data_IF_583805702004
#
_entry.id   IF_583805702004
#
_cell.length_a   1.000
_cell.length_b   1.000
_cell.length_c   1.000
_cell.angle_alpha   90.00
_cell.angle_beta   90.00
_cell.angle_gamma   90.00
#
_symmetry.space_group_name_H-M   'P 1'
#
loop_
_entity.id
_entity.type
_entity.pdbx_description
1 polymer ?
#
# COMPACT_ATOMS: atom_id res chain seq x y z
N UNK A 1 -12.25 -39.27 -10.78
CA UNK A 1 -12.77 -37.89 -9.76
C UNK A 1 -11.52 -37.56 -8.99
N UNK A 2 -11.39 -36.26 -9.41
CA UNK A 2 -10.46 -35.61 -8.58
C UNK A 2 -10.45 -34.45 -9.41
N UNK A 3 -11.40 -33.04 -8.23
CA UNK A 3 -10.94 -32.01 -8.26
C UNK A 3 -10.34 -31.15 -6.85
N UNK A 4 -9.51 -31.17 -6.79
CA UNK A 4 -8.90 -30.20 -5.19
C UNK A 4 -7.44 -29.88 -6.03
N UNK A 5 -7.20 -28.88 -6.33
CA UNK A 5 -7.11 -27.79 -5.62
C UNK A 5 -7.21 -26.43 -6.21
N UNK A 6 -7.86 -25.47 -6.23
CA UNK A 6 -7.35 -24.27 -6.96
C UNK A 6 -8.04 -22.74 -6.34
N UNK A 7 -8.62 -23.33 -5.19
CA UNK A 7 -8.86 -21.88 -4.38
C UNK A 7 -7.63 -21.31 -3.29
N UNK A 8 -6.71 -21.75 -3.06
CA UNK A 8 -5.69 -21.15 -2.38
C UNK A 8 -4.58 -20.11 -2.88
N UNK A 9 -4.34 -20.51 -4.19
CA UNK A 9 -3.71 -19.95 -4.86
C UNK A 9 -4.15 -18.17 -5.36
N UNK A 10 -5.85 -18.49 -5.24
CA UNK A 10 -6.36 -17.04 -5.29
C UNK A 10 -6.86 -15.80 -4.50
N UNK A 11 -6.72 -16.54 -3.22
CA UNK A 11 -6.53 -16.01 -1.85
C UNK A 11 -5.45 -15.29 -2.01
N UNK A 12 -4.07 -16.13 -2.35
CA UNK A 12 -2.88 -15.45 -2.08
C UNK A 12 -2.27 -14.30 -2.63
N UNK A 13 -2.77 -14.45 -3.82
CA UNK A 13 -2.70 -13.34 -5.02
C UNK A 13 -3.60 -11.77 -5.05
N UNK A 14 -4.82 -12.27 -4.00
CA UNK A 14 -6.15 -11.27 -3.86
C UNK A 14 -5.45 -9.98 -2.69
N UNK A 15 -4.93 -11.10 -1.78
CA UNK A 15 -4.03 -10.46 -0.26
C UNK A 15 -3.05 -9.68 -0.57
N UNK A 16 -1.77 -10.27 -1.57
CA UNK A 16 -0.94 -9.72 -1.77
C UNK A 16 -0.94 -8.46 -2.96
N UNK A 17 -2.29 -8.54 -3.54
CA UNK A 17 -2.44 -6.89 -4.28
C UNK A 17 -2.88 -5.87 -3.05
N UNK A 18 -3.36 -6.41 -1.85
CA UNK A 18 -4.00 -5.50 -0.86
C UNK A 18 -2.54 -4.66 -0.26
N UNK A 19 -1.33 -5.56 -0.32
CA UNK A 19 -0.27 -5.09 0.46
C UNK A 19 0.80 -4.86 -0.57
N UNK A 20 1.52 -3.87 0.12
CA UNK A 20 2.84 -2.97 -0.33
C UNK A 20 3.55 -4.26 -0.85
N UNK A 21 3.64 -4.38 -2.09
CA UNK A 21 4.71 -5.33 -2.56
C UNK A 21 6.64 -4.80 -2.33
N UNK A 22 7.00 -4.92 -1.44
CA UNK A 22 8.43 -4.35 -1.12
C UNK A 22 9.63 -5.20 -1.68
N UNK A 23 9.29 -6.36 -2.48
CA UNK A 23 10.53 -7.10 -3.22
C UNK A 23 11.74 -6.15 -3.83
N UNK A 24 12.56 -5.89 -4.44
CA UNK A 24 13.08 -5.97 -4.82
C UNK A 24 13.19 -5.88 -6.71
N UNK A 25 12.87 -4.88 -7.07
CA UNK A 25 12.63 -4.39 -8.69
C UNK A 25 14.46 -5.82 -9.35
N UNK A 26 13.66 -6.71 -10.03
CA UNK A 26 15.21 -7.38 -11.00
C UNK A 26 14.91 -6.80 -12.20
N UNK A 27 14.12 -6.24 -12.78
CA UNK A 27 14.17 -5.83 -14.24
C UNK A 27 13.53 -4.82 -14.93
N UNK A 28 13.89 -3.99 -15.67
CA UNK A 28 12.91 -2.67 -16.14
C UNK A 28 13.02 -2.69 -17.75
N UNK A 29 11.82 -2.73 -18.25
CA UNK A 29 11.65 -1.93 -19.60
C UNK A 29 10.93 -1.40 -19.95
N UNK A 30 10.27 -0.58 -21.35
CA UNK A 30 9.31 0.01 -21.84
C UNK A 30 8.24 -0.90 -23.07
N UNK A 31 7.55 -0.12 -22.41
CA UNK A 31 6.27 -0.48 -23.79
C UNK A 31 5.66 0.22 -24.52
N UNK A 32 5.38 0.10 -25.74
CA UNK A 32 4.33 0.96 -26.77
C UNK A 32 3.19 0.81 -26.47
N UNK A 33 2.30 -0.29 -26.21
CA UNK A 33 1.07 -0.91 -25.88
C UNK A 33 0.94 -1.76 -24.18
N UNK A 34 0.22 -0.69 -23.78
CA UNK A 34 -0.01 -1.85 -22.33
C UNK A 34 -0.21 -2.89 -22.25
N UNK A 35 -1.44 -3.51 -23.14
CA UNK A 35 -1.78 -4.40 -23.13
C UNK A 35 -0.85 -5.62 -24.02
N UNK A 36 0.51 -5.51 -24.64
CA UNK A 36 1.92 -6.26 -25.04
C UNK A 36 2.57 -6.45 -23.58
N UNK A 37 2.54 -5.74 -22.48
CA UNK A 37 3.08 -6.04 -21.47
C UNK A 37 3.86 -7.81 -21.24
N UNK A 38 5.23 -7.57 -21.16
CA UNK A 38 5.19 -9.09 -21.18
C UNK A 38 5.00 -9.53 -19.66
N UNK A 39 4.92 -10.66 -19.92
CA UNK A 39 4.58 -11.48 -18.71
C UNK A 39 4.99 -11.44 -17.62
N UNK A 40 4.90 -11.43 -16.40
CA UNK A 40 5.64 -11.12 -14.74
C UNK A 40 6.33 -9.67 -14.82
N UNK A 41 5.29 -8.86 -15.53
CA UNK A 41 5.80 -7.04 -15.57
C UNK A 41 4.54 -6.24 -15.30
N UNK A 42 4.72 -5.20 -14.16
CA UNK A 42 4.07 -4.86 -13.95
C UNK A 42 4.27 -3.15 -14.84
N UNK A 43 3.38 -2.60 -15.47
CA UNK A 43 3.12 -1.48 -16.48
C UNK A 43 2.86 -0.32 -15.07
N UNK A 44 3.53 0.73 -15.49
CA UNK A 44 3.03 2.17 -15.10
C UNK A 44 2.55 3.09 -15.88
N UNK A 45 1.10 2.50 -16.00
CA UNK A 45 0.14 3.46 -16.96
C UNK A 45 -0.39 4.64 -16.94
N UNK A 46 -0.28 5.00 -15.16
CA UNK A 46 -0.96 6.07 -14.72
C UNK A 46 -0.25 7.05 -13.69
N UNK A 47 -0.52 8.35 -13.28
CA UNK A 47 0.11 9.18 -12.50
C UNK A 47 -0.04 8.43 -11.26
N UNK A 48 1.01 8.30 -10.14
CA UNK A 48 0.10 7.99 -9.11
C UNK A 48 -0.44 9.37 -8.28
N UNK A 49 -0.43 10.74 -8.89
CA UNK A 49 -1.37 11.68 -7.91
C UNK A 49 -2.61 12.16 -8.43
N UNK A 50 -2.45 12.11 -9.77
CA UNK A 50 -3.72 12.22 -10.47
C UNK A 50 -4.41 11.36 -10.97
N UNK A 51 -4.02 10.35 -11.35
CA UNK A 51 -4.79 9.02 -12.32
C UNK A 51 -4.79 9.06 -13.66
N UNK A 52 -3.88 10.15 -14.23
CA UNK A 52 -3.85 10.58 -15.39
C UNK A 52 -2.90 9.70 -16.30
N UNK A 53 -2.69 9.81 -17.80
CA UNK A 53 -2.08 8.93 -18.34
C UNK A 53 -0.32 9.53 -18.43
N UNK A 54 0.09 8.20 -17.88
CA UNK A 54 1.83 8.27 -17.69
C UNK A 54 2.68 8.11 -18.73
N UNK A 55 2.23 8.67 -20.44
CA UNK A 55 2.73 8.46 -21.39
C UNK A 55 4.30 9.37 -21.00
N UNK A 56 5.65 8.43 -21.35
CA UNK A 56 7.11 8.81 -21.49
C UNK A 56 6.74 9.99 -22.89
N UNK A 57 6.30 9.59 -23.64
CA UNK A 57 6.45 9.91 -24.87
C UNK A 57 6.15 10.97 -25.47
N UNK A 58 4.81 11.27 -24.80
CA UNK A 58 3.81 12.53 -25.15
C UNK A 58 4.58 14.19 -25.85
N UNK A 59 3.79 14.26 -26.78
CA UNK A 59 4.45 15.77 -27.28
C UNK A 59 3.02 16.83 -27.09
N UNK A 60 3.39 18.05 -26.75
CA UNK A 60 2.49 19.12 -26.69
C UNK A 60 2.62 19.25 -28.48
N UNK A 61 1.49 18.37 -29.32
CA UNK A 61 1.04 18.58 -30.83
C UNK A 61 0.15 18.69 -30.84
N UNK A 62 -0.50 19.34 -31.42
CA UNK A 62 -2.47 20.09 -31.51
C UNK A 62 -3.21 18.45 -32.12
N UNK A 63 -2.60 18.13 -33.23
CA UNK A 63 -3.22 17.16 -33.86
C UNK A 63 -3.11 15.46 -34.61
N UNK A 64 -2.49 14.80 -34.13
CA UNK A 64 -1.69 13.19 -33.89
C UNK A 64 -1.92 13.08 -32.60
N UNK A 65 -2.77 12.01 -32.17
CA UNK A 65 -2.41 10.66 -31.21
C UNK A 65 -1.53 10.05 -31.48
N UNK A 66 -0.06 9.86 -30.97
CA UNK A 66 0.76 8.98 -31.11
C UNK A 66 0.76 8.05 -29.91
N UNK A 67 1.65 7.42 -30.16
CA UNK A 67 1.55 5.46 -29.47
C UNK A 67 2.52 6.15 -27.92
N UNK A 68 1.84 5.64 -27.31
CA UNK A 68 2.75 5.85 -26.04
C UNK A 68 3.82 5.28 -25.49
N UNK A 69 4.61 5.41 -24.33
CA UNK A 69 5.72 4.74 -23.94
C UNK A 69 5.48 5.13 -22.57
N UNK A 70 5.51 3.51 -21.85
CA UNK A 70 5.49 3.17 -20.81
C UNK A 70 6.39 2.87 -19.60
N UNK A 71 7.04 3.00 -18.61
CA UNK A 71 7.89 1.94 -18.03
C UNK A 71 7.22 0.95 -17.75
N UNK A 72 7.45 -0.41 -17.63
CA UNK A 72 7.15 -1.69 -16.82
C UNK A 72 8.21 -1.84 -16.08
N UNK A 73 8.41 -2.60 -14.73
CA UNK A 73 9.13 -3.27 -14.48
C UNK A 73 8.58 -5.20 -13.56
N UNK A 74 9.61 -5.61 -13.53
CA UNK A 74 9.60 -7.17 -12.64
C UNK A 74 10.15 -7.20 -11.60
N UNK A 75 9.73 -7.85 -10.73
CA UNK A 75 10.03 -8.55 -9.28
C UNK A 75 11.06 -9.97 -9.62
N UNK A 76 10.27 -10.34 -10.63
CA UNK A 76 11.10 -12.03 -11.03
C UNK A 76 12.18 -12.27 -11.73
N UNK A 77 11.54 -11.27 -12.77
CA UNK A 77 12.52 -11.35 -14.51
C UNK A 77 13.63 -10.56 -14.32
N UNK A 78 14.74 -11.03 -14.99
CA UNK A 78 15.98 -10.15 -15.14
C UNK A 78 16.87 -11.36 -14.98
N UNK A 79 18.45 -10.52 -14.65
CA UNK A 79 19.57 -11.46 -14.35
C UNK A 79 19.29 -12.46 -13.26
N UNK A 80 19.72 -13.65 -13.38
CA UNK A 80 19.99 -14.18 -11.87
C UNK A 80 20.15 -13.62 -10.82
N UNK A 81 20.15 -12.94 -9.69
CA UNK A 81 20.80 -12.93 -8.22
C UNK A 81 21.25 -10.89 -8.65
N UNK A 82 20.42 -10.26 -9.88
CA UNK A 82 20.63 -9.25 -10.02
C UNK A 82 19.30 -8.39 -9.35
N UNK A 83 19.73 -7.12 -9.03
CA UNK A 83 18.59 -6.39 -8.57
C UNK A 83 19.11 -4.95 -9.12
N UNK A 84 17.48 -4.11 -9.00
CA UNK A 84 18.11 -2.36 -10.00
C UNK A 84 18.41 -1.65 -8.85
N UNK A 85 19.51 -1.39 -8.37
CA UNK A 85 20.38 -0.60 -7.07
C UNK A 85 19.82 0.97 -7.32
N UNK A 86 20.05 1.64 -8.22
CA UNK A 86 19.79 2.96 -8.91
C UNK A 86 18.60 3.51 -10.52
N UNK A 87 18.33 4.61 -9.96
CA UNK A 87 17.66 4.76 -11.68
C UNK A 87 18.07 6.92 -11.50
N UNK A 88 18.25 6.90 -12.99
CA UNK A 88 17.71 8.40 -12.90
C UNK A 88 17.86 8.67 -14.66
N UNK A 89 17.43 9.76 -14.67
CA UNK A 89 16.99 10.62 -16.15
C UNK A 89 18.47 11.15 -16.62
N UNK A 90 18.66 11.14 -17.83
CA UNK A 90 19.45 11.64 -18.45
C UNK A 90 18.90 12.03 -19.82
N UNK A 91 19.90 13.30 -20.23
CA UNK A 91 19.87 13.36 -21.67
C UNK A 91 19.69 11.97 -22.89
N UNK A 92 19.04 11.77 -23.94
CA UNK A 92 18.74 10.98 -24.93
C UNK A 92 20.23 10.90 -25.56
N UNK A 93 21.24 11.87 -25.62
CA UNK A 93 22.27 12.09 -26.53
C UNK A 93 23.10 11.91 -25.35
N UNK A 94 23.11 11.99 -24.09
CA UNK A 94 24.30 11.65 -22.83
C UNK A 94 24.50 10.37 -22.75
N UNK A 95 25.54 10.12 -22.40
CA UNK A 95 26.76 8.95 -22.28
C UNK A 95 25.93 8.78 -20.80
N UNK A 96 25.56 7.86 -20.13
CA UNK A 96 25.00 6.82 -19.15
C UNK A 96 26.31 6.86 -17.60
N UNK A 97 25.79 7.30 -16.75
CA UNK A 97 26.76 6.87 -15.53
C UNK A 97 27.43 6.02 -15.43
N UNK A 98 28.88 5.66 -14.92
CA UNK A 98 29.26 4.49 -14.88
C UNK A 98 28.32 3.61 -14.19
N UNK A 99 28.37 2.40 -14.68
CA UNK A 99 27.49 1.23 -14.52
C UNK A 99 26.55 1.16 -14.44
N UNK A 100 25.77 2.81 -15.29
CA UNK A 100 24.19 2.50 -15.66
C UNK A 100 24.07 1.66 -17.03
N UNK A 101 22.49 1.35 -17.31
CA UNK A 101 22.77 0.31 -18.45
C UNK A 101 21.22 1.23 -18.98
N UNK A 102 20.94 1.38 -20.19
CA UNK A 102 19.81 2.05 -21.12
C UNK A 102 18.61 1.47 -21.45
N UNK A 103 17.87 1.61 -21.86
CA UNK A 103 16.70 0.82 -22.26
C UNK A 103 16.37 1.45 -24.14
N UNK A 104 17.22 0.80 -24.97
CA UNK A 104 17.06 1.85 -26.30
C UNK A 104 15.65 1.50 -26.97
N UNK A 105 15.35 0.68 -26.91
CA UNK A 105 13.58 -0.09 -27.58
C UNK A 105 12.82 -0.44 -26.65
N UNK A 106 11.46 -0.63 -27.37
CA UNK A 106 10.44 -0.79 -26.41
C UNK A 106 10.37 -2.64 -26.73
N UNK A 107 9.64 -3.25 -25.67
CA UNK A 107 10.05 -4.76 -25.97
C UNK A 107 9.04 -5.35 -26.14
N UNK A 108 7.89 -4.99 -26.86
CA UNK A 108 6.36 -5.25 -26.83
C UNK A 108 6.81 -4.87 -29.33
N UNK A 109 7.45 -4.19 -29.11
CA UNK A 109 6.85 -3.62 -30.72
C UNK A 109 8.45 -3.26 -31.67
N UNK A 110 9.65 -3.13 -30.62
CA UNK A 110 10.57 -2.86 -31.10
C UNK A 110 11.21 -1.38 -31.92
N UNK A 111 10.00 -0.63 -31.40
CA UNK A 111 10.66 0.70 -31.84
C UNK A 111 11.18 1.71 -30.31
N UNK A 112 11.56 3.08 -31.13
CA UNK A 112 12.55 3.17 -30.26
C UNK A 112 11.90 3.97 -28.70
N UNK A 113 12.42 3.82 -27.93
CA UNK A 113 11.91 3.76 -26.52
C UNK A 113 11.86 5.57 -25.26
N UNK A 114 12.95 6.20 -26.20
CA UNK A 114 13.16 7.98 -25.64
C UNK A 114 13.01 8.58 -26.44
N UNK A 115 13.06 9.62 -25.92
CA UNK A 115 12.66 11.02 -26.77
C UNK A 115 13.11 12.17 -26.22
N UNK A 116 14.10 12.98 -26.48
CA UNK A 116 14.78 14.01 -25.77
C UNK A 116 15.77 13.70 -24.11
N UNK A 117 14.69 13.18 -23.19
CA UNK A 117 15.18 12.59 -21.88
C UNK A 117 14.85 10.97 -22.15
N UNK A 118 15.70 10.43 -21.40
CA UNK A 118 15.51 8.96 -21.55
C UNK A 118 15.92 8.35 -19.55
N UNK A 119 15.23 7.01 -19.03
CA UNK A 119 15.74 6.79 -18.06
C UNK A 119 16.99 5.71 -18.55
N UNK A 120 18.00 5.77 -17.55
CA UNK A 120 18.90 4.93 -17.41
C UNK A 120 18.96 4.02 -15.85
N UNK A 121 19.35 2.73 -15.76
CA UNK A 121 19.16 2.26 -14.54
C UNK A 121 20.85 1.39 -13.75
N UNK A 122 20.52 0.69 -13.04
CA UNK A 122 21.79 0.62 -12.48
C UNK A 122 21.71 -0.89 -11.71
N UNK A 123 22.01 -2.05 -12.55
CA UNK A 123 21.93 -3.20 -12.29
C UNK A 123 23.30 -3.85 -10.89
N UNK A 124 22.96 -4.28 -10.08
CA UNK A 124 24.16 -4.71 -9.17
C UNK A 124 23.52 -6.53 -8.56
N UNK A 125 24.50 -7.31 -8.49
CA UNK A 125 24.56 -8.41 -7.62
C UNK A 125 23.57 -8.17 -6.24
N UNK A 126 22.94 -8.99 -6.19
CA UNK A 126 21.93 -8.49 -4.71
C UNK A 126 23.13 -8.86 -3.35
N UNK A 127 24.03 -9.38 -3.41
CA UNK A 127 24.97 -9.83 -2.50
C UNK A 127 25.80 -8.49 -2.48
N UNK A 128 26.10 -8.01 -3.29
CA UNK A 128 27.26 -6.63 -3.38
C UNK A 128 26.24 -5.43 -3.17
N UNK A 129 24.77 -5.84 -2.98
CA UNK A 129 23.66 -4.51 -2.69
C UNK A 129 23.75 -3.69 -1.54
N UNK A 130 23.54 -2.62 -1.34
CA UNK A 130 23.52 -1.78 0.22
C UNK A 130 22.06 -1.88 0.39
N UNK A 131 21.17 -1.54 -1.32
CA UNK A 131 19.89 -0.50 -1.55
C UNK A 131 19.55 -1.46 -2.51
N UNK A 132 18.26 -1.43 -2.84
CA UNK A 132 17.63 -1.65 -4.03
C UNK A 132 15.98 -1.11 -4.05
N UNK A 133 15.98 -1.07 -5.63
CA UNK A 133 14.70 -0.21 -6.16
C UNK A 133 13.64 -0.97 -5.46
N UNK A 134 12.40 -0.95 -5.05
CA UNK A 134 11.34 -1.58 -4.92
C UNK A 134 10.00 -1.06 -5.54
N UNK A 135 9.46 0.04 -5.97
CA UNK A 135 8.56 0.48 -6.98
C UNK A 135 9.15 1.75 -7.73
N UNK A 136 8.42 1.91 -8.64
CA UNK A 136 8.53 3.35 -9.69
C UNK A 136 6.98 3.62 -10.01
N UNK A 137 7.21 4.81 -9.68
CA UNK A 137 5.82 5.76 -9.85
C UNK A 137 6.34 6.79 -10.81
N UNK A 138 5.25 7.37 -11.52
CA UNK A 138 5.38 8.23 -12.26
C UNK A 138 4.39 9.43 -11.55
N UNK A 139 5.01 10.95 -11.28
CA UNK A 139 3.90 11.84 -11.01
C UNK A 139 3.89 12.67 -11.78
N UNK A 140 2.57 13.61 -11.81
CA UNK A 140 1.93 14.34 -12.75
C UNK A 140 3.13 15.84 -12.86
N UNK A 141 3.03 16.85 -13.91
CA UNK A 141 4.05 18.36 -13.46
C UNK A 141 3.36 18.63 -12.12
N UNK A 142 2.35 18.45 -11.77
CA UNK A 142 1.67 19.39 -10.74
C UNK A 142 2.49 19.06 -9.26
N UNK A 143 2.54 18.32 -9.09
CA UNK A 143 3.54 17.82 -7.85
C UNK A 143 4.96 18.95 -7.98
N UNK A 144 5.38 19.44 -8.70
CA UNK A 144 6.11 20.22 -8.95
C UNK A 144 5.84 21.73 -8.80
N UNK A 145 4.60 22.04 -9.14
CA UNK A 145 4.21 23.48 -9.41
C UNK A 145 2.97 23.58 -8.04
N UNK A 146 2.77 22.59 -7.24
CA UNK A 146 1.46 22.69 -5.79
C UNK A 146 2.64 22.49 -4.78
N UNK A 147 3.58 22.09 -4.73
CA UNK A 147 4.13 22.30 -3.69
C UNK A 147 5.28 23.22 -3.01
N UNK A 148 5.63 24.06 -4.10
CA UNK A 148 6.58 25.18 -3.83
C UNK A 148 8.08 24.73 -2.72
N UNK A 149 8.20 23.86 -3.07
CA UNK A 149 8.98 23.13 -2.18
C UNK A 149 9.65 21.97 -3.14
N UNK A 150 10.88 21.94 -3.15
CA UNK A 150 11.80 21.23 -3.44
C UNK A 150 11.84 19.28 -3.74
N UNK A 151 10.81 19.35 -2.95
CA UNK A 151 10.49 17.92 -2.80
C UNK A 151 9.44 17.25 -4.17
N UNK A 152 10.23 16.94 -5.33
CA UNK A 152 9.95 16.52 -6.80
C UNK A 152 9.18 15.01 -6.41
N UNK A 153 9.25 14.55 -5.43
CA UNK A 153 9.00 13.10 -5.56
C UNK A 153 7.90 12.84 -3.48
N UNK A 154 7.17 12.61 -4.29
CA UNK A 154 6.27 11.73 -2.83
C UNK A 154 7.05 11.48 -1.39
N UNK A 155 6.32 11.60 -0.56
CA UNK A 155 7.50 10.89 0.98
C UNK A 155 7.34 9.90 0.67
N UNK A 156 8.64 8.67 0.93
CA UNK A 156 9.33 7.81 0.76
C UNK A 156 9.90 7.77 -0.86
N UNK A 157 9.91 8.39 -1.57
CA UNK A 157 10.16 8.12 -2.92
C UNK A 157 11.60 9.16 -3.29
N UNK A 158 12.04 9.00 -4.42
CA UNK A 158 12.75 9.83 -4.69
C UNK A 158 13.02 10.21 -6.17
N UNK A 159 13.32 11.15 -6.37
CA UNK A 159 13.25 11.42 -8.15
C UNK A 159 14.33 11.86 -8.72
N UNK A 160 14.32 10.47 -9.84
CA UNK A 160 15.00 10.36 -10.68
C UNK A 160 15.34 11.24 -11.43
N UNK A 161 14.13 12.03 -12.13
CA UNK A 161 14.14 13.39 -12.73
C UNK A 161 13.06 13.61 -13.80
N UNK A 162 12.79 14.61 -14.88
CA UNK A 162 11.48 14.49 -14.90
C UNK A 162 11.63 14.09 -16.80
N UNK A 163 10.82 13.56 -17.74
CA UNK A 163 10.66 13.75 -18.84
C UNK A 163 9.35 14.06 -19.68
N UNK A 164 9.10 14.60 -20.56
CA UNK A 164 7.87 15.17 -21.08
C UNK A 164 6.93 16.04 -20.24
N UNK A 165 7.47 16.20 -18.92
CA UNK A 165 6.16 16.70 -18.40
C UNK A 165 6.08 15.92 -17.22
N UNK A 166 6.13 14.94 -16.96
CA UNK A 166 6.13 14.04 -16.30
C UNK A 166 7.57 13.29 -15.45
N UNK A 167 7.35 12.95 -13.47
CA UNK A 167 8.35 12.96 -12.98
C UNK A 167 8.63 11.55 -12.60
N UNK A 168 9.91 11.11 -13.32
CA UNK A 168 9.51 9.28 -12.65
C UNK A 168 10.42 9.68 -11.12
N UNK A 169 10.19 8.71 -10.40
CA UNK A 169 10.21 8.39 -9.10
C UNK A 169 10.49 6.99 -8.78
N UNK A 170 11.26 6.25 -7.83
CA UNK A 170 11.30 5.22 -7.56
C UNK A 170 11.46 5.72 -5.44
N UNK A 171 11.03 4.35 -5.50
CA UNK A 171 10.95 4.21 -3.68
C UNK A 171 12.72 2.49 -3.52
N UNK A 172 13.12 3.04 -2.50
CA UNK A 172 14.20 2.12 -2.28
C UNK A 172 14.09 1.61 -0.68
N UNK A 173 14.66 0.16 -0.54
CA UNK A 173 15.19 -0.21 0.66
C UNK A 173 16.65 -0.76 0.85
N UNK A 174 17.10 -0.64 1.95
CA UNK A 174 18.23 -0.74 2.40
C UNK A 174 18.27 -2.74 2.95
N UNK A 175 19.57 -3.45 1.97
CA UNK A 175 19.72 -4.32 1.85
C UNK A 175 20.50 -5.08 2.77
N UNK A 176 20.09 -5.46 3.77
CA UNK A 176 20.67 -6.21 5.07
C UNK A 176 21.30 -7.23 4.55
N UNK A 177 22.44 -7.37 4.00
CA UNK A 177 23.21 -8.67 3.88
C UNK A 177 24.01 -9.27 4.61
N UNK A 178 22.35 -10.23 5.75
CA UNK A 178 23.08 -10.87 7.16
C UNK A 178 23.63 -11.97 6.52
N UNK A 179 24.39 -12.16 7.13
CA UNK A 179 25.07 -13.61 7.03
C UNK A 179 24.29 -14.39 7.74
N UNK A 180 23.62 -15.58 7.03
CA UNK A 180 23.00 -16.83 7.56
C UNK A 180 23.04 -17.15 9.01
N UNK A 181 22.03 -16.20 9.58
CA UNK A 181 21.13 -16.48 10.58
C UNK A 181 19.85 -15.80 11.28
N UNK A 182 19.64 -15.05 10.75
CA UNK A 182 18.33 -14.47 10.41
C UNK A 182 17.52 -14.93 9.39
N UNK A 183 16.25 -14.99 10.67
CA UNK A 183 14.78 -15.81 9.64
C UNK A 183 14.41 -14.89 8.42
N UNK A 184 14.57 -15.83 7.71
CA UNK A 184 13.77 -15.35 5.96
C UNK A 184 12.00 -14.83 6.39
N UNK A 185 11.66 -13.88 5.95
CA UNK A 185 10.25 -13.53 6.23
C UNK A 185 9.72 -14.52 5.45
N UNK A 186 8.85 -15.05 6.39
CA UNK A 186 7.56 -15.77 5.46
C UNK A 186 7.38 -16.53 4.49
N UNK A 187 7.88 -17.44 4.44
CA UNK A 187 7.93 -18.73 3.66
C UNK A 187 6.88 -19.27 3.42
N UNK A 188 5.23 -18.89 2.47
CA UNK A 188 4.22 -18.71 2.44
C UNK A 188 4.05 -20.88 2.19
N UNK A 189 5.27 -20.82 1.54
CA UNK A 189 4.73 -21.91 1.03
C UNK A 189 5.29 -24.03 2.18
N UNK A 190 5.42 -23.44 3.70
CA UNK A 190 4.90 -23.77 4.86
C UNK A 190 3.62 -24.05 5.17
N UNK A 191 2.29 -23.69 4.55
CA UNK A 191 1.23 -23.93 4.93
C UNK A 191 0.62 -25.58 4.47
N UNK A 192 1.66 -26.33 3.91
CA UNK A 192 1.28 -27.33 3.14
C UNK A 192 1.28 -28.49 4.17
N UNK A 193 2.23 -28.24 5.83
CA UNK A 193 1.98 -28.68 6.60
C UNK A 193 0.76 -29.94 6.96
N UNK A 194 0.64 -31.00 6.67
CA UNK A 194 -0.56 -32.13 7.10
C UNK A 194 -0.48 -31.59 8.91
N UNK A 195 -0.96 -31.21 9.64
CA UNK A 195 -1.42 -30.93 10.72
C UNK A 195 -0.78 -32.07 11.45
N UNK A 196 0.31 -32.34 12.28
CA UNK A 196 1.25 -33.67 13.61
C UNK A 196 0.31 -33.04 14.49
N UNK A 197 -0.81 -33.77 14.42
CA UNK A 197 -1.55 -33.87 16.20
C UNK A 197 -2.45 -35.09 15.65
N UNK A 198 -1.92 -36.23 16.19
CA UNK A 198 -2.59 -37.36 16.27
C UNK A 198 -2.67 -37.68 17.58
N UNK A 199 -4.08 -36.96 17.90
CA UNK A 199 -4.63 -37.23 19.54
C UNK A 199 -5.83 -37.33 19.74
N UNK A 200 -6.09 -38.61 19.77
CA UNK A 200 -6.76 -39.33 20.44
C UNK A 200 -8.70 -38.29 20.37
N UNK A 201 -9.40 -39.16 20.02
CA UNK A 201 -11.02 -39.12 20.43
C UNK A 201 -11.86 -38.06 21.64
N UNK A 202 -12.10 -37.51 21.85
CA UNK A 202 -13.50 -36.84 22.52
C UNK A 202 -14.26 -36.93 21.94
N UNK A 203 -15.17 -37.35 22.43
CA UNK A 203 -16.84 -37.52 21.64
C UNK A 203 -17.60 -36.26 22.11
N UNK A 204 -17.88 -36.00 20.91
CA UNK A 204 -19.45 -34.66 20.59
C UNK A 204 -19.46 -34.00 21.92
N UNK A 205 -18.76 -32.50 21.92
CA UNK A 205 -19.38 -31.39 22.60
C UNK A 205 -20.70 -30.73 21.87
N UNK A 206 -21.76 -31.23 22.47
CA UNK A 206 -23.01 -30.39 22.25
C UNK A 206 -22.80 -28.74 22.18
N UNK A 207 -23.16 -28.60 21.12
CA UNK A 207 -23.46 -26.79 20.87
C UNK A 207 -23.93 -26.17 21.95
N UNK A 208 -23.82 -25.29 22.24
CA UNK A 208 -24.07 -24.42 23.67
C UNK A 208 -26.12 -24.29 23.31
N UNK A 209 -27.11 -24.62 24.36
CA UNK A 209 -28.21 -23.83 23.80
C UNK A 209 -28.55 -22.59 23.49
N UNK A 210 -29.56 -22.41 22.06
CA UNK A 210 -29.48 -21.11 21.82
C UNK A 210 -30.50 -20.30 23.04
N UNK A 211 -29.65 -19.21 23.53
CA UNK A 211 -30.41 -18.47 24.66
C UNK A 211 -32.27 -18.46 24.00
N UNK A 212 -33.17 -18.34 25.03
CA UNK A 212 -34.70 -18.17 24.04
C UNK A 212 -34.75 -17.11 23.31
N UNK A 213 -35.54 -16.84 22.37
CA UNK A 213 -35.56 -15.78 21.57
C UNK A 213 -36.66 -14.95 22.47
N UNK A 214 -36.19 -13.64 22.80
CA UNK A 214 -37.28 -12.51 24.02
C UNK A 214 -38.31 -12.43 23.15
N UNK A 215 -39.61 -12.50 23.86
CA UNK A 215 -41.05 -13.20 23.23
C UNK A 215 -41.72 -11.75 23.11
N UNK A 216 -40.68 -10.45 23.35
CA UNK A 216 -41.68 -9.32 23.38
C UNK A 216 -40.59 -8.05 21.99
N UNK A 217 -40.92 -8.25 20.92
CA UNK A 217 -40.52 -7.45 20.06
C UNK A 217 -40.75 -6.04 20.13
N UNK A 218 -39.52 -5.02 20.07
CA UNK A 218 -39.23 -4.16 20.49
C UNK A 218 -38.33 -3.44 18.70
N UNK A 219 -38.44 -4.58 17.37
CA UNK A 219 -37.47 -3.92 16.53
C UNK A 219 -39.19 -3.72 15.65
N UNK A 220 -39.30 -2.79 14.40
CA UNK A 220 -39.96 -2.43 13.92
C UNK A 220 -40.22 -3.13 12.59
N UNK A 221 -41.00 -4.42 12.14
CA UNK A 221 -41.24 -5.55 11.57
C UNK A 221 -41.66 -4.55 10.42
N UNK A 222 -40.36 -4.49 9.09
CA UNK A 222 -40.45 -3.97 7.67
C UNK A 222 -41.60 -5.26 7.04
N UNK A 223 -42.80 -5.21 7.19
CA UNK A 223 -43.49 -5.76 6.13
C UNK A 223 -43.68 -5.92 5.17
N UNK A 224 -43.02 -6.71 4.02
CA UNK A 224 -42.70 -6.65 2.58
C UNK A 224 -43.43 -7.04 2.26
N UNK A 225 -44.08 -6.60 1.09
CA UNK A 225 -45.38 -6.92 0.11
C UNK A 225 -45.31 -6.33 -1.14
N UNK A 226 -45.16 -6.46 -2.22
CA UNK A 226 -45.87 -6.31 -3.28
C UNK A 226 -45.66 -4.69 -4.42
N UNK A 227 -44.90 -4.64 -5.14
CA UNK A 227 -44.53 -3.42 -6.21
C UNK A 227 -45.29 -2.73 -6.83
N UNK A 228 -45.61 -1.84 -6.89
CA UNK A 228 -45.85 -0.93 -8.14
C UNK A 228 -45.02 0.81 -8.15
N UNK A 229 -44.63 0.68 -9.48
CA UNK A 229 -44.01 2.29 -9.78
C UNK A 229 -44.89 3.29 -9.22
N UNK A 230 -43.92 4.19 -8.79
CA UNK A 230 -44.71 6.05 -8.96
C UNK A 230 -43.83 6.57 -8.56
N UNK A 231 -43.68 7.62 -8.82
CA UNK A 231 -42.34 8.66 -8.90
C UNK A 231 -42.26 9.73 -7.75
N UNK A 232 -41.26 10.49 -7.60
CA UNK A 232 -40.90 11.70 -6.52
C UNK A 232 -41.31 11.46 -5.41
N UNK A 233 -39.34 12.43 -4.72
CA UNK A 233 -39.40 13.20 -3.66
C UNK A 233 -39.11 12.96 -2.28
N UNK A 234 -38.86 12.92 -1.60
CA UNK A 234 -38.46 13.54 -0.19
C UNK A 234 -37.13 12.83 0.27
N UNK A 235 -36.19 13.77 0.73
CA UNK A 235 -34.64 13.25 1.47
C UNK A 235 -35.94 13.29 2.88
N UNK A 236 -35.45 12.33 3.98
CA UNK A 236 -36.21 12.19 4.90
C UNK A 236 -35.64 10.46 5.50
N UNK A 237 -34.23 10.22 5.45
CA UNK A 237 -33.98 9.36 5.95
C UNK A 237 -33.38 9.47 7.46
N UNK A 238 -33.17 10.27 8.04
CA UNK A 238 -32.93 10.36 9.25
C UNK A 238 -33.72 10.42 10.27
N UNK A 239 -34.07 8.48 10.87
CA UNK A 239 -34.50 8.45 12.53
C UNK A 239 -34.50 9.66 13.22
N UNK A 240 -35.34 10.21 13.64
CA UNK A 240 -34.78 11.11 14.49
C UNK A 240 -35.14 9.96 16.26
N UNK A 241 -34.10 9.74 17.30
CA UNK A 241 -34.08 8.59 17.99
C UNK A 241 -34.61 9.83 19.32
N UNK A 242 -35.89 9.32 19.77
CA UNK A 242 -36.77 9.69 20.85
C UNK A 242 -36.03 10.01 21.89
N UNK A 243 -36.04 11.33 22.45
CA UNK A 243 -35.11 11.92 23.29
C UNK A 243 -35.71 11.08 24.83
N UNK A 244 -36.29 10.30 24.91
CA UNK A 244 -36.74 9.60 26.03
C UNK A 244 -36.14 7.95 26.19
N UNK A 245 -35.32 8.13 25.33
CA UNK A 245 -34.78 6.49 25.31
C UNK A 245 -33.31 6.32 26.49
N UNK A 246 -33.50 6.04 27.44
CA UNK A 246 -32.67 6.03 28.90
C UNK A 246 -32.47 4.57 28.43
N UNK A 247 -31.21 4.66 28.01
CA UNK A 247 -30.41 3.63 27.59
C UNK A 247 -29.08 3.31 29.23
N UNK A 248 -29.71 2.38 29.95
CA UNK A 248 -28.75 2.13 31.04
C UNK A 248 -28.42 0.54 30.52
N UNK A 249 -26.85 0.63 30.65
CA UNK A 249 -25.74 -0.62 30.56
C UNK A 249 -26.28 -1.55 31.77
N UNK A 250 -27.08 -2.62 31.26
CA UNK A 250 -27.46 -3.65 31.94
C UNK A 250 -26.12 -4.21 32.67
N UNK A 251 -24.70 -3.89 32.46
CA UNK A 251 -23.86 -4.81 33.17
C UNK A 251 -22.69 -3.79 33.57
N UNK A 252 -22.21 -4.15 34.84
CA UNK A 252 -21.11 -3.28 35.49
C UNK A 252 -19.70 -3.70 34.47
N UNK A 253 -18.87 -2.76 34.22
CA UNK A 253 -17.75 -2.99 33.94
C UNK A 253 -16.95 -3.71 34.15
N UNK A 254 -16.20 -4.72 33.23
CA UNK A 254 -15.56 -5.66 33.45
C UNK A 254 -14.16 -4.63 34.42
N UNK A 255 -13.93 -5.23 35.80
CA UNK A 255 -12.36 -4.74 36.43
C UNK A 255 -11.41 -5.23 35.78
N UNK A 256 -10.48 -4.04 35.76
CA UNK A 256 -9.23 -4.10 35.49
C UNK A 256 -8.18 -5.09 35.79
N UNK A 257 -7.66 -5.81 35.48
CA UNK A 257 -6.72 -6.57 36.13
C UNK A 257 -5.56 -6.56 37.25
N UNK A 258 -5.83 -7.22 38.41
CA UNK A 258 -5.02 -6.80 39.45
C UNK A 258 -3.99 -7.26 39.03
N UNK A 259 -2.53 -6.47 39.79
CA UNK A 259 -1.27 -6.73 39.33
C UNK A 259 -0.97 -7.31 40.19
N UNK A 260 -0.33 -8.78 40.14
CA UNK A 260 0.13 -9.77 40.50
C UNK A 260 1.69 -9.61 40.71
N UNK A 261 2.32 -9.24 41.78
CA UNK A 261 3.57 -8.47 42.32
C UNK A 261 4.05 -10.10 42.49
N UNK A 262 5.64 -10.20 41.87
CA UNK A 262 6.56 -11.02 41.74
C UNK A 262 7.03 -12.23 41.14
N UNK A 263 7.83 -12.30 40.25
CA UNK A 263 8.38 -13.62 40.26
C UNK A 263 8.16 -14.48 38.71
N UNK A 264 7.67 -13.72 37.83
CA UNK A 264 7.49 -14.34 36.67
C UNK A 264 7.62 -13.54 35.48
N UNK A 265 9.03 -14.06 34.48
CA UNK A 265 9.12 -13.21 33.51
C UNK A 265 8.55 -14.15 32.10
N UNK A 266 7.28 -13.35 31.58
CA UNK A 266 6.37 -13.53 30.10
C UNK A 266 5.50 -12.56 30.07
N UNK A 267 5.30 -11.61 29.85
CA UNK A 267 3.99 -11.04 29.37
C UNK A 267 3.86 -10.93 27.73
N UNK A 268 3.41 -12.03 27.28
CA UNK A 268 2.45 -12.24 26.30
C UNK A 268 1.96 -13.58 25.79
N UNK A 269 1.01 -13.95 26.36
CA UNK A 269 0.01 -14.71 26.00
C UNK A 269 -1.69 -13.93 26.05
N UNK A 270 -2.18 -14.71 25.12
CA UNK A 270 -3.51 -14.32 24.88
C UNK A 270 -4.81 -14.94 26.07
N UNK A 271 -5.52 -14.11 26.24
CA UNK A 271 -6.14 -15.00 27.43
C UNK A 271 -6.46 -16.72 26.97
N UNK A 272 -6.37 -17.16 27.51
CA UNK A 272 -7.04 -18.54 27.50
C UNK A 272 -8.68 -18.69 26.77
N UNK A 273 -8.74 -19.55 25.90
CA UNK A 273 -10.51 -19.87 25.37
C UNK A 273 -10.77 -18.77 24.79
N UNK A 274 -10.25 -17.96 23.76
CA UNK A 274 -10.84 -17.32 23.08
C UNK A 274 -10.93 -16.92 21.55
N UNK A 275 -10.24 -16.92 20.98
CA UNK A 275 -9.60 -17.07 19.57
C UNK A 275 -8.76 -18.10 18.53
N UNK A 276 -9.35 -18.74 17.95
CA UNK A 276 -8.41 -19.81 16.23
C UNK A 276 -6.76 -18.91 16.52
N UNK A 277 -6.58 -18.68 17.09
CA UNK A 277 -4.90 -17.66 17.26
C UNK A 277 -4.58 -18.04 18.50
N UNK A 278 -4.83 -18.84 19.59
CA UNK A 278 -4.82 -19.73 20.82
C UNK A 278 -3.10 -20.56 20.54
N UNK A 279 -1.97 -20.10 20.64
CA UNK A 279 -0.89 -20.27 20.76
C UNK A 279 0.75 -19.87 19.56
N UNK A 280 -0.35 -19.28 18.73
CA UNK A 280 0.25 -18.31 17.79
C UNK A 280 1.19 -17.20 18.85
N UNK A 281 2.41 -16.99 18.59
CA UNK A 281 3.15 -15.79 19.37
C UNK A 281 2.98 -14.69 18.19
N UNK A 282 2.98 -13.66 18.67
CA UNK A 282 2.60 -12.92 17.92
C UNK A 282 4.16 -11.95 18.27
N UNK A 283 4.74 -11.50 17.50
CA UNK A 283 6.20 -10.65 17.79
C UNK A 283 5.72 -9.40 17.24
N UNK A 284 6.17 -8.41 18.16
CA UNK A 284 5.72 -6.93 17.68
C UNK A 284 7.04 -6.49 16.61
N UNK A 285 6.80 -5.47 15.82
CA UNK A 285 7.59 -5.61 15.06
C UNK A 285 8.80 -4.69 15.50
N UNK A 286 9.83 -4.66 15.08
CA UNK A 286 11.44 -4.44 16.22
C UNK A 286 11.52 -2.69 16.14
N UNK A 287 11.16 -1.90 14.83
CA UNK A 287 11.25 -0.50 14.73
C UNK A 287 9.83 -0.09 15.58
N UNK A 288 9.38 -1.35 16.09
CA UNK A 288 7.96 -0.25 16.88
C UNK A 288 8.50 -0.98 18.79
N UNK A 289 9.42 -1.72 18.83
CA UNK A 289 10.34 -1.84 20.17
C UNK A 289 10.82 -0.42 20.75
N UNK A 290 9.80 0.09 21.21
CA UNK A 290 10.64 1.43 22.03
C UNK A 290 11.12 0.46 23.54
N UNK A 291 12.35 0.34 22.91
CA UNK A 291 13.73 0.30 23.67
C UNK A 291 13.97 1.91 23.86
N UNK A 292 13.19 2.42 25.71
CA UNK A 292 13.66 3.37 25.96
C UNK A 292 14.70 4.01 26.00
N UNK A 293 15.39 4.14 24.98
CA UNK A 293 16.45 4.84 24.16
C UNK A 293 16.33 6.32 24.21
N UNK A 294 16.57 7.42 24.42
CA UNK A 294 16.20 8.85 24.86
C UNK A 294 16.11 9.97 23.35
N UNK A 295 16.22 8.74 22.48
CA UNK A 295 16.22 10.17 21.32
C UNK A 295 14.84 10.10 20.45
N UNK A 296 13.54 10.01 21.04
CA UNK A 296 12.15 10.11 20.32
C UNK A 296 12.05 11.59 20.66
N UNK A 297 12.35 12.34 20.86
CA UNK A 297 11.71 13.31 21.43
C UNK A 297 11.61 14.35 19.80
N UNK A 298 12.03 14.08 19.27
CA UNK A 298 11.21 15.31 17.89
C UNK A 298 10.18 14.73 17.21
N UNK A 299 9.09 14.49 17.74
CA UNK A 299 7.86 15.17 17.18
C UNK A 299 8.00 16.54 16.48
N UNK A 300 7.11 17.00 15.42
CA UNK A 300 7.18 18.71 15.66
C UNK A 300 6.90 18.90 16.11
N UNK A 301 6.62 20.15 16.90
CA UNK A 301 5.89 20.78 17.81
C UNK A 301 5.06 21.40 17.31
N UNK A 302 3.79 20.94 17.68
CA UNK A 302 2.79 21.80 16.95
C UNK A 302 2.26 22.78 17.43
N UNK A 303 2.58 23.73 16.87
CA UNK A 303 2.16 25.29 17.22
C UNK A 303 0.86 25.23 17.67
N UNK A 304 0.10 25.80 18.94
CA UNK A 304 -1.08 26.16 19.18
C UNK A 304 -1.13 27.07 18.32
N UNK A 305 -2.18 27.51 17.59
CA UNK A 305 -2.22 29.14 17.45
C UNK A 305 -4.02 29.63 17.75
N UNK A 306 -3.87 30.75 18.14
CA UNK A 306 -5.04 31.52 18.86
C UNK A 306 -5.76 32.35 17.70
N UNK A 307 -7.42 32.48 17.42
CA UNK A 307 -7.97 32.89 16.36
C UNK A 307 -7.04 34.21 16.25
N UNK A 308 -6.81 34.89 16.98
CA UNK A 308 -6.23 36.04 16.09
C UNK A 308 -4.71 36.13 15.50
N UNK A 309 -3.83 34.81 15.81
CA UNK A 309 -2.89 34.29 14.95
C UNK A 309 -3.34 33.83 13.96
N UNK A 310 -4.19 33.42 13.46
CA UNK A 310 -4.70 32.98 12.40
C UNK A 310 -5.31 34.05 11.83
N UNK A 311 -6.29 34.93 11.69
CA UNK A 311 -6.51 36.03 11.63
C UNK A 311 -5.80 37.02 11.06
N UNK A 312 -4.30 37.09 11.63
CA UNK A 312 -3.57 38.23 11.20
C UNK A 312 -2.78 37.50 9.71
N UNK A 313 -2.01 36.17 9.80
CA UNK A 313 -1.66 35.41 9.31
C UNK A 313 -1.92 34.63 7.98
N UNK A 314 -3.57 34.61 7.95
CA UNK A 314 -4.05 34.44 7.11
C UNK A 314 -5.31 35.09 6.34
N UNK A 315 -5.22 36.51 7.07
CA UNK A 315 -6.15 37.43 6.43
C UNK A 315 -6.36 37.44 5.02
N UNK A 316 -7.55 36.74 4.43
CA UNK A 316 -7.51 37.13 2.91
C UNK A 316 -8.80 38.46 2.53
N UNK A 317 -8.69 39.20 1.64
CA UNK A 317 -9.61 39.90 1.48
C UNK A 317 -10.17 39.68 0.00
N UNK A 318 -11.27 39.27 -0.05
CA UNK A 318 -12.05 39.12 -1.38
C UNK A 318 -12.35 40.00 -2.52
N UNK A 319 -11.83 40.91 -1.87
CA UNK A 319 -11.76 42.44 -2.77
C UNK A 319 -11.03 42.68 -3.50
N UNK A 320 -9.25 41.95 -3.84
CA UNK A 320 -8.41 41.07 -4.43
C UNK A 320 -9.10 40.93 -5.08
N UNK A 321 -10.45 39.97 -6.04
CA UNK A 321 -10.85 39.37 -7.00
C UNK A 321 -11.73 39.34 -7.61
N UNK A 322 -12.36 40.83 -7.32
CA UNK A 322 -13.67 41.32 -8.15
C UNK A 322 -13.08 42.14 -8.88
N UNK A 323 -11.67 42.94 -9.04
CA UNK A 323 -11.03 43.61 -10.18
C UNK A 323 -10.71 42.88 -11.69
N UNK A 324 -10.97 41.73 -12.36
CA UNK A 324 -10.75 41.09 -12.92
C UNK A 324 -11.78 40.44 -14.32
#
# INVERSE_FOLDING_TARGET
>A
MSKKTNCNKMLVHQLSSVLPDDRPITAISVVEDIDKCPPNFTVVSRTYDQDTDADLWRESGLFIKKKGRYICFSKTEGLPQCVVEDIAVINERDTPPEGYSIISYTVDSMQKAWRKKQVCYKIKNKELCSKAVTDIIICSRLIHKVYNTSKMAPNGFIAAGIINGVCVCYKTVDIVNENSNSQSYVNIDLLQSVSPNSSNGTSHRIPPERPPKPTNGVYPQISGSGGKDIEESDDRDYEILNPNARIRPTRPAPQPPTSIITGSTSIYGTLPGSSDLDGVPFILNSRLSVHSDSSTNKLPVIKIWTQENLDKEFFYDFRAERET
#
